data_IF_546659716821
#
_entry.id   IF_546659716821
#
_cell.length_a   1.000
_cell.length_b   1.000
_cell.length_c   1.000
_cell.angle_alpha   90.00
_cell.angle_beta   90.00
_cell.angle_gamma   90.00
#
_symmetry.space_group_name_H-M   'P 1'
#
loop_
_entity.id
_entity.type
_entity.pdbx_description
1 polymer ?
#
# COMPACT_ATOMS: atom_id res chain seq x y z
N UNK A 1 41.43 -5.52 -67.32
CA UNK A 1 41.21 -3.90 -67.23
C UNK A 1 39.86 -3.77 -67.63
N UNK A 2 39.38 -3.10 -66.43
CA UNK A 2 37.55 -2.73 -66.30
C UNK A 2 36.49 -3.58 -67.02
N UNK A 3 35.82 -3.75 -65.79
CA UNK A 3 34.91 -3.25 -65.13
C UNK A 3 34.07 -3.30 -63.94
N UNK A 4 34.31 -4.27 -62.97
CA UNK A 4 33.57 -4.35 -61.83
C UNK A 4 33.11 -3.63 -61.41
N UNK A 5 32.12 -2.76 -61.72
CA UNK A 5 31.08 -1.76 -60.99
C UNK A 5 29.47 -2.03 -61.14
N UNK A 6 29.07 -2.80 -60.70
CA UNK A 6 27.12 -2.50 -60.26
C UNK A 6 26.73 -3.68 -59.02
N UNK A 7 27.75 -3.58 -58.53
CA UNK A 7 27.66 -4.24 -56.97
C UNK A 7 27.57 -3.87 -56.00
N UNK A 8 27.81 -2.41 -55.68
CA UNK A 8 27.93 -1.44 -54.27
C UNK A 8 26.85 -0.44 -54.46
N UNK A 9 25.51 -0.56 -54.77
CA UNK A 9 24.34 0.47 -55.22
C UNK A 9 23.02 -0.34 -54.45
N UNK A 10 23.03 -1.29 -53.99
CA UNK A 10 21.82 -2.07 -53.39
C UNK A 10 22.15 -2.48 -52.28
N UNK A 11 23.31 -2.64 -51.51
CA UNK A 11 23.65 -2.71 -49.69
C UNK A 11 24.00 -2.01 -49.30
N UNK A 12 23.86 -0.45 -49.77
CA UNK A 12 23.68 0.80 -49.38
C UNK A 12 22.64 1.25 -48.69
N UNK A 13 21.17 1.04 -49.46
CA UNK A 13 19.84 1.35 -48.97
C UNK A 13 19.18 0.49 -48.58
N UNK A 14 20.36 -0.87 -48.10
CA UNK A 14 19.49 -1.44 -47.35
C UNK A 14 19.86 -1.31 -45.51
N UNK A 15 21.41 -0.96 -45.28
CA UNK A 15 22.09 -0.51 -44.22
C UNK A 15 20.80 0.70 -43.87
N UNK A 16 20.38 1.71 -44.59
CA UNK A 16 19.86 2.86 -44.73
C UNK A 16 18.05 2.52 -43.85
N UNK A 17 17.49 1.67 -43.91
CA UNK A 17 16.46 0.87 -43.55
C UNK A 17 16.49 0.53 -42.39
N UNK A 18 18.15 0.40 -41.81
CA UNK A 18 17.63 -0.34 -40.61
C UNK A 18 18.70 0.54 -39.61
N UNK A 19 18.66 2.08 -39.81
CA UNK A 19 18.31 2.90 -39.44
C UNK A 19 16.84 3.23 -38.84
N UNK A 20 16.27 2.14 -38.52
CA UNK A 20 15.26 2.43 -37.47
C UNK A 20 15.66 3.18 -36.76
N UNK A 21 15.12 4.50 -36.43
CA UNK A 21 15.24 5.07 -35.51
C UNK A 21 14.81 4.01 -34.45
N UNK A 22 15.11 3.49 -33.40
CA UNK A 22 14.96 3.47 -32.55
C UNK A 22 14.88 4.79 -31.62
N UNK A 23 13.94 5.46 -31.73
CA UNK A 23 13.42 6.27 -30.76
C UNK A 23 13.14 5.38 -29.73
N UNK A 24 14.19 5.12 -28.94
CA UNK A 24 14.25 5.08 -27.89
C UNK A 24 13.21 6.07 -26.81
N UNK A 25 11.91 5.33 -26.91
CA UNK A 25 11.28 5.65 -26.43
C UNK A 25 11.61 5.24 -24.68
N UNK A 26 12.85 5.79 -24.57
CA UNK A 26 12.85 6.57 -23.23
C UNK A 26 11.74 6.76 -22.72
N UNK A 27 11.16 6.29 -21.61
CA UNK A 27 10.02 7.00 -21.06
C UNK A 27 10.39 7.94 -20.62
N UNK A 28 10.61 9.05 -20.97
CA UNK A 28 11.29 10.38 -20.83
C UNK A 28 10.52 10.42 -19.76
N UNK A 29 11.38 10.39 -18.24
CA UNK A 29 10.96 11.07 -16.96
C UNK A 29 10.69 12.46 -16.36
N UNK A 30 11.21 13.62 -17.88
CA UNK A 30 10.59 14.50 -18.19
C UNK A 30 9.69 14.72 -18.05
N UNK A 31 9.23 15.20 -16.78
CA UNK A 31 8.02 15.69 -16.01
C UNK A 31 7.68 14.34 -14.83
N UNK A 32 8.24 13.05 -14.63
CA UNK A 32 7.57 12.70 -13.59
C UNK A 32 8.40 12.17 -12.30
N UNK A 33 9.84 12.63 -12.34
CA UNK A 33 10.84 12.93 -11.21
C UNK A 33 9.89 14.00 -10.17
N UNK A 34 8.85 13.51 -9.42
CA UNK A 34 8.40 14.61 -8.77
C UNK A 34 9.19 13.85 -7.52
N UNK A 35 10.29 14.72 -6.95
CA UNK A 35 10.61 14.28 -5.63
C UNK A 35 9.51 14.39 -4.41
N UNK A 36 8.85 15.11 -4.37
CA UNK A 36 7.55 14.58 -3.23
C UNK A 36 6.87 13.53 -3.48
N UNK A 37 6.66 13.32 -4.77
CA UNK A 37 5.92 11.81 -4.94
C UNK A 37 6.99 10.52 -4.69
N UNK A 38 8.00 10.66 -4.60
CA UNK A 38 9.60 9.77 -3.97
C UNK A 38 9.25 10.05 -2.81
N UNK A 39 9.64 10.84 -2.33
CA UNK A 39 9.70 11.29 -0.10
C UNK A 39 8.67 10.29 -0.10
N UNK A 40 7.27 10.70 -0.77
CA UNK A 40 6.02 9.37 0.13
C UNK A 40 6.53 8.12 -0.23
N UNK A 41 6.65 7.91 -0.65
CA UNK A 41 7.00 5.98 -1.65
C UNK A 41 8.48 5.28 -0.86
N UNK A 42 9.42 6.77 -0.64
CA UNK A 42 10.37 5.82 0.24
C UNK A 42 10.51 5.19 1.38
N UNK A 43 9.69 5.29 2.24
CA UNK A 43 9.75 4.39 3.43
C UNK A 43 9.00 2.92 2.82
N UNK A 44 7.85 2.88 2.36
CA UNK A 44 7.09 2.10 1.69
C UNK A 44 7.74 1.22 0.52
N UNK A 45 8.84 1.57 -0.25
CA UNK A 45 9.82 1.19 -0.94
C UNK A 45 11.30 0.38 0.08
N UNK A 46 11.38 1.06 0.66
CA UNK A 46 12.51 0.39 1.47
C UNK A 46 12.32 -0.21 3.01
N UNK A 47 10.92 -0.72 2.93
CA UNK A 47 10.05 -1.44 3.70
C UNK A 47 10.02 -2.98 3.14
N UNK A 48 9.27 -3.06 1.81
CA UNK A 48 9.51 -3.50 0.36
C UNK A 48 10.64 -4.14 -0.04
N UNK A 49 11.37 -3.53 -0.30
CA UNK A 49 13.23 -4.13 -0.93
C UNK A 49 14.07 -4.64 0.09
N UNK A 50 14.15 -3.98 1.35
CA UNK A 50 15.44 -4.31 2.37
C UNK A 50 16.51 -3.02 2.00
N UNK A 51 16.05 -2.25 1.31
CA UNK A 51 17.23 -1.43 0.83
C UNK A 51 17.13 0.19 1.67
N UNK A 52 18.66 0.61 2.22
CA UNK A 52 18.85 1.53 3.28
C UNK A 52 18.27 2.69 2.63
N UNK A 53 18.11 3.86 2.93
CA UNK A 53 17.17 4.94 2.40
C UNK A 53 18.21 5.29 1.14
N UNK A 54 19.37 5.54 1.59
CA UNK A 54 20.67 6.38 0.64
C UNK A 54 20.71 5.75 -0.91
N UNK A 55 20.75 3.83 -0.29
CA UNK A 55 20.57 3.46 -1.74
C UNK A 55 19.30 3.70 -2.45
N UNK A 56 17.83 3.70 -2.06
CA UNK A 56 16.50 4.04 -2.49
C UNK A 56 17.24 5.18 -3.42
N UNK A 57 17.63 6.78 -2.31
CA UNK A 57 18.02 7.93 -3.10
C UNK A 57 18.84 7.07 -4.58
N UNK A 58 19.41 7.01 -3.95
CA UNK A 58 20.70 6.83 -5.64
C UNK A 58 19.63 5.87 -6.51
N UNK A 59 18.70 5.25 -6.29
CA UNK A 59 18.28 4.64 -7.53
C UNK A 59 16.94 5.70 -8.12
N UNK A 60 16.45 6.55 -7.09
CA UNK A 60 15.83 7.37 -7.23
C UNK A 60 16.10 8.24 -8.55
N UNK A 61 17.34 8.66 -8.21
CA UNK A 61 18.38 10.06 -8.96
C UNK A 61 18.70 8.79 -10.34
N UNK A 62 19.10 8.07 -10.46
CA UNK A 62 19.40 7.12 -11.72
C UNK A 62 18.00 7.18 -12.53
N UNK A 63 17.43 6.65 -11.89
CA UNK A 63 15.61 6.54 -12.57
C UNK A 63 15.47 8.16 -13.22
N UNK A 64 15.44 8.74 -12.37
CA UNK A 64 15.15 10.66 -12.55
C UNK A 64 15.91 10.64 -13.94
N UNK A 65 17.21 10.80 -13.73
CA UNK A 65 18.07 11.10 -14.67
C UNK A 65 18.20 10.51 -16.09
N UNK A 66 17.98 9.01 -16.12
CA UNK A 66 18.04 7.91 -17.27
C UNK A 66 17.13 7.52 -17.78
N UNK A 67 16.10 7.30 -17.30
CA UNK A 67 14.91 5.99 -17.09
C UNK A 67 15.27 4.69 -17.68
N UNK A 68 14.64 4.23 -18.25
CA UNK A 68 14.54 2.58 -18.14
C UNK A 68 15.28 2.46 -19.92
N UNK A 69 16.18 2.13 -20.14
CA UNK A 69 16.77 1.34 -21.95
C UNK A 69 15.39 0.11 -22.01
N UNK A 70 15.26 0.06 -24.03
CA UNK A 70 14.41 -1.03 -23.88
C UNK A 70 15.00 -2.58 -23.50
N UNK A 71 16.28 -2.19 -23.24
CA UNK A 71 17.02 -3.73 -23.19
C UNK A 71 16.95 -4.22 -21.76
N UNK A 72 17.01 -2.71 -20.72
CA UNK A 72 16.24 -3.22 -19.48
C UNK A 72 15.21 -3.53 -19.26
N UNK A 73 14.02 -2.94 -19.93
CA UNK A 73 12.33 -3.33 -20.07
C UNK A 73 12.14 -4.75 -20.45
N UNK A 74 12.80 -5.04 -22.13
CA UNK A 74 13.08 -6.75 -21.87
C UNK A 74 13.86 -7.52 -21.03
N UNK A 75 14.50 -7.01 -20.50
CA UNK A 75 15.23 -8.01 -19.47
C UNK A 75 14.46 -8.11 -18.07
N UNK A 76 13.78 -6.92 -17.60
CA UNK A 76 12.66 -6.99 -16.69
C UNK A 76 11.47 -8.29 -16.93
N UNK A 77 10.95 -8.23 -18.25
CA UNK A 77 9.75 -9.18 -18.76
C UNK A 77 10.41 -10.17 -19.01
N UNK A 78 11.59 -10.77 -19.37
CA UNK A 78 11.79 -12.11 -18.97
C UNK A 78 12.10 -12.62 -17.61
N UNK A 79 12.37 -11.84 -16.67
CA UNK A 79 12.46 -12.30 -15.09
C UNK A 79 11.77 -12.61 -14.87
N UNK A 80 10.37 -11.85 -15.22
CA UNK A 80 8.81 -11.87 -14.65
C UNK A 80 7.87 -13.16 -15.18
N UNK A 81 8.25 -13.80 -16.19
CA UNK A 81 8.22 -14.73 -17.26
C UNK A 81 7.49 -16.27 -16.15
N UNK A 82 6.49 -17.24 -16.17
CA UNK A 82 6.07 -17.15 -17.21
C UNK A 82 4.80 -16.30 -17.69
N UNK A 83 4.67 -15.03 -16.64
CA UNK A 83 3.44 -14.18 -17.25
C UNK A 83 3.92 -12.86 -17.70
N UNK A 84 3.31 -12.58 -18.48
CA UNK A 84 3.92 -11.60 -19.92
C UNK A 84 3.33 -10.37 -19.30
N UNK A 85 4.18 -9.44 -18.77
CA UNK A 85 3.85 -8.33 -17.90
C UNK A 85 2.72 -7.87 -19.47
N UNK A 86 3.27 -7.70 -20.47
CA UNK A 86 2.27 -7.16 -21.62
C UNK A 86 1.37 -7.54 -21.20
N UNK A 87 0.47 -8.83 -20.58
CA UNK A 87 -0.95 -9.15 -20.17
C UNK A 87 -1.68 -8.35 -19.12
N UNK A 88 -0.75 -7.67 -18.10
CA UNK A 88 -1.02 -6.88 -17.34
C UNK A 88 -0.81 -5.21 -17.79
N UNK A 89 -1.67 -4.91 -18.43
CA UNK A 89 -1.97 -3.46 -19.20
C UNK A 89 -1.86 -2.00 -18.45
N UNK A 90 -2.16 -1.75 -17.08
CA UNK A 90 -1.96 -1.17 -16.12
C UNK A 90 -0.78 -1.34 -15.24
N UNK A 91 -0.53 0.01 -14.84
CA UNK A 91 0.84 0.34 -14.34
C UNK A 91 0.58 -0.06 -12.92
N UNK A 92 -0.83 -0.05 -12.17
CA UNK A 92 -1.19 -0.90 -10.61
C UNK A 92 -1.26 -2.32 -10.70
N UNK A 93 -1.62 -2.59 -11.82
CA UNK A 93 -1.50 -4.44 -11.58
C UNK A 93 0.14 -5.13 -11.56
N UNK A 94 0.82 -4.47 -12.30
CA UNK A 94 2.37 -4.35 -12.73
C UNK A 94 2.94 -4.34 -11.03
N UNK A 95 2.60 -2.90 -10.61
CA UNK A 95 3.37 -2.62 -9.13
C UNK A 95 2.83 -3.32 -8.38
N UNK A 96 1.64 -3.97 -7.97
CA UNK A 96 0.64 -5.08 -7.50
C UNK A 96 1.49 -6.03 -7.49
N UNK A 97 1.57 -7.08 -8.38
CA UNK A 97 2.53 -8.00 -8.57
C UNK A 97 3.59 -8.36 -7.97
N UNK A 98 4.35 -7.14 -8.51
CA UNK A 98 6.09 -7.25 -8.18
C UNK A 98 5.71 -7.34 -6.59
N UNK A 99 4.87 -6.43 -5.72
CA UNK A 99 5.38 -6.10 -4.93
C UNK A 99 4.48 -7.26 -3.92
N UNK A 100 3.59 -8.09 -4.22
CA UNK A 100 3.19 -8.94 -3.59
C UNK A 100 3.99 -10.21 -3.79
N UNK A 101 4.72 -10.76 -4.73
CA UNK A 101 5.87 -11.30 -5.14
C UNK A 101 6.89 -11.01 -5.12
N UNK A 102 7.58 -9.79 -4.47
CA UNK A 102 8.54 -9.46 -4.45
C UNK A 102 10.25 -10.74 -3.69
N UNK A 103 9.50 -11.10 -2.99
CA UNK A 103 10.02 -12.39 -1.47
C UNK A 103 10.81 -13.06 -2.44
N UNK A 104 9.40 -14.10 -3.15
CA UNK A 104 9.49 -15.09 -4.05
C UNK A 104 10.47 -14.65 -5.27
N UNK A 105 10.05 -13.91 -6.01
CA UNK A 105 10.85 -13.46 -7.63
C UNK A 105 12.03 -13.28 -7.11
N UNK A 106 12.59 -12.50 -5.91
CA UNK A 106 14.27 -12.12 -5.25
C UNK A 106 15.44 -13.26 -5.16
N UNK A 107 14.34 -14.10 -4.34
CA UNK A 107 15.14 -15.09 -3.65
C UNK A 107 16.32 -16.07 -4.01
N UNK A 108 15.77 -15.64 -5.04
CA UNK A 108 16.69 -16.96 -6.10
C UNK A 108 17.39 -15.92 -7.09
N UNK A 109 17.33 -14.35 -6.97
CA UNK A 109 17.52 -13.63 -8.35
C UNK A 109 19.33 -13.16 -8.15
N UNK A 110 19.84 -13.07 -9.11
CA UNK A 110 21.62 -12.76 -9.49
C UNK A 110 21.24 -11.15 -9.06
N UNK A 111 22.15 -10.37 -8.64
CA UNK A 111 22.02 -9.44 -7.68
C UNK A 111 21.87 -8.05 -8.65
N UNK A 112 22.53 -8.33 -9.93
CA UNK A 112 22.16 -7.31 -10.74
C UNK A 112 20.90 -6.98 -11.55
N UNK A 113 20.27 -8.10 -11.32
CA UNK A 113 18.58 -8.40 -12.34
C UNK A 113 17.62 -8.09 -10.74
N UNK A 114 18.52 -8.44 -9.17
CA UNK A 114 17.37 -7.82 -8.36
C UNK A 114 17.24 -6.17 -8.33
N UNK A 115 18.57 -5.26 -8.27
CA UNK A 115 18.43 -4.16 -8.68
C UNK A 115 17.58 -3.66 -9.87
N UNK A 116 17.31 -4.37 -10.52
CA UNK A 116 16.94 -3.67 -12.16
C UNK A 116 15.48 -4.05 -11.78
N UNK A 117 14.64 -4.78 -10.80
CA UNK A 117 13.60 -5.11 -10.00
C UNK A 117 13.42 -3.87 -9.29
N UNK A 118 14.23 -4.10 -8.38
CA UNK A 118 13.86 -2.64 -7.58
C UNK A 118 13.79 -0.98 -7.81
N UNK A 119 14.57 -0.96 -8.83
CA UNK A 119 14.79 0.19 -9.57
C UNK A 119 13.20 0.36 -10.64
N UNK A 120 12.67 -1.03 -10.97
CA UNK A 120 11.27 -0.73 -12.00
C UNK A 120 10.31 -1.09 -10.66
N UNK A 121 10.08 -1.34 -9.67
CA UNK A 121 9.23 -0.96 -8.82
C UNK A 121 9.21 0.39 -8.44
N UNK A 122 10.03 0.86 -7.87
CA UNK A 122 10.38 2.56 -7.67
C UNK A 122 9.46 3.40 -8.97
N UNK A 123 10.27 2.91 -10.11
CA UNK A 123 9.20 3.48 -11.59
C UNK A 123 8.24 3.12 -11.23
N UNK A 124 7.21 2.31 -11.91
CA UNK A 124 6.21 1.91 -11.21
C UNK A 124 5.10 3.12 -10.40
N UNK A 125 5.99 2.66 -9.01
CA UNK A 125 5.11 3.74 -8.07
C UNK A 125 5.65 5.36 -8.60
N UNK A 126 6.45 5.84 -8.91
CA UNK A 126 6.77 7.21 -9.29
C UNK A 126 5.83 7.03 -10.26
N UNK A 127 5.74 6.52 -11.76
CA UNK A 127 4.76 6.72 -12.30
C UNK A 127 3.17 6.81 -12.12
N UNK A 128 2.77 5.59 -11.21
CA UNK A 128 1.58 5.64 -11.33
C UNK A 128 0.94 6.57 -10.10
N UNK A 129 1.67 7.16 -9.20
CA UNK A 129 1.19 8.47 -8.32
C UNK A 129 1.09 9.41 -8.82
N UNK A 130 2.42 9.78 -9.94
CA UNK A 130 2.29 11.01 -10.63
C UNK A 130 1.07 11.08 -11.65
N UNK A 131 0.59 9.83 -12.59
CA UNK A 131 -0.57 9.69 -13.40
C UNK A 131 -1.93 9.99 -12.14
N UNK A 132 -2.14 9.86 -11.08
CA UNK A 132 -2.98 9.52 -9.84
C UNK A 132 -2.64 10.80 -9.45
N UNK A 133 -3.05 12.18 -9.60
CA UNK A 133 -2.02 13.02 -8.47
C UNK A 133 -3.65 13.02 -7.14
N UNK A 134 -4.71 12.71 -7.38
CA UNK A 134 -5.54 12.28 -6.27
C UNK A 134 -4.86 11.51 -5.67
N UNK A 135 -4.47 10.44 -5.64
CA UNK A 135 -3.92 9.16 -5.07
C UNK A 135 -2.58 9.98 -4.36
N UNK A 136 -1.63 10.72 -5.32
CA UNK A 136 -0.69 10.97 -3.97
C UNK A 136 -1.03 12.27 -2.98
N UNK A 137 -2.01 13.17 -3.20
CA UNK A 137 -2.59 13.80 -2.01
C UNK A 137 -3.16 13.18 -0.88
N UNK A 138 -3.33 12.07 -0.83
CA UNK A 138 -4.32 10.86 -0.11
C UNK A 138 -2.90 10.51 0.63
N UNK A 139 -1.73 10.54 0.57
CA UNK A 139 -0.94 9.60 0.98
C UNK A 139 0.31 11.08 1.55
N UNK A 140 0.31 12.26 1.25
CA UNK A 140 0.68 13.17 1.72
C UNK A 140 0.38 13.74 3.01
N UNK A 141 -1.03 13.51 2.56
CA UNK A 141 -1.71 14.17 4.05
C UNK A 141 -1.64 13.21 5.27
N UNK A 142 -0.88 12.15 5.25
CA UNK A 142 -0.86 10.82 6.18
C UNK A 142 0.45 11.21 6.38
N UNK A 143 1.73 11.48 5.59
CA UNK A 143 3.45 11.79 5.89
C UNK A 143 3.32 12.98 6.69
N UNK A 144 2.62 13.70 6.37
CA UNK A 144 2.56 15.19 7.46
C UNK A 144 2.40 15.13 8.81
N UNK A 145 1.17 13.75 9.46
CA UNK A 145 0.85 13.72 10.68
C UNK A 145 2.66 12.92 10.93
N UNK A 146 3.16 12.05 10.23
CA UNK A 146 4.56 10.97 10.69
C UNK A 146 5.68 11.81 11.13
N UNK A 147 5.86 13.02 10.30
CA UNK A 147 6.73 14.16 10.93
C UNK A 147 6.21 14.42 12.38
N UNK A 148 4.81 15.25 12.63
CA UNK A 148 4.55 15.55 13.77
C UNK A 148 4.93 14.46 14.77
N UNK A 149 5.07 13.15 14.72
CA UNK A 149 5.15 11.89 15.82
C UNK A 149 6.52 12.01 15.89
N UNK A 150 7.71 11.81 14.93
CA UNK A 150 8.87 11.94 15.33
C UNK A 150 9.40 12.74 16.39
N UNK A 151 8.68 13.96 16.39
CA UNK A 151 8.97 14.66 17.80
C UNK A 151 8.56 14.44 18.91
N UNK A 152 7.97 13.56 19.33
CA UNK A 152 7.32 13.27 20.62
C UNK A 152 8.31 12.24 21.44
N UNK A 153 9.60 12.16 21.58
CA UNK A 153 10.41 11.28 22.58
C UNK A 153 10.55 11.96 23.64
N UNK A 154 9.55 11.31 24.71
CA UNK A 154 9.76 11.93 26.22
C UNK A 154 8.08 11.30 26.90
N UNK A 155 8.05 10.38 26.40
CA UNK A 155 6.85 9.93 27.41
C UNK A 155 6.73 9.95 29.06
N UNK A 156 6.15 10.81 29.58
CA UNK A 156 6.22 10.42 31.24
C UNK A 156 5.32 9.28 31.60
N UNK A 157 5.03 8.82 32.27
CA UNK A 157 4.17 7.53 32.62
C UNK A 157 2.81 7.98 32.69
N UNK A 158 2.11 7.53 30.93
CA UNK A 158 1.50 7.89 31.02
C UNK A 158 0.01 7.30 30.77
N UNK A 159 -1.27 8.14 31.10
CA UNK A 159 -2.66 7.29 31.18
C UNK A 159 -3.27 6.79 30.44
N UNK A 160 -2.68 5.04 30.07
CA UNK A 160 -3.68 4.35 29.28
C UNK A 160 -5.11 4.25 29.53
N UNK A 161 -5.70 4.69 28.18
CA UNK A 161 -6.94 4.86 27.95
C UNK A 161 -7.66 3.27 27.55
N UNK A 162 -6.23 3.07 26.39
CA UNK A 162 -7.34 1.70 25.65
C UNK A 162 -6.10 0.55 25.27
N UNK A 163 -6.66 -0.34 24.50
CA UNK A 163 -5.65 -1.33 23.85
C UNK A 163 -6.00 -0.71 22.39
N UNK A 164 -5.47 -0.67 21.43
CA UNK A 164 -5.67 -0.62 19.64
C UNK A 164 -5.40 -1.76 19.27
N UNK A 165 -5.99 -2.27 18.16
CA UNK A 165 -5.15 -3.78 17.54
C UNK A 165 -5.85 -3.56 15.84
N UNK A 166 -4.86 -3.37 15.41
CA UNK A 166 -4.48 -3.90 13.84
C UNK A 166 -5.35 -5.12 13.33
N UNK A 167 -5.54 -5.28 12.38
CA UNK A 167 -5.98 -6.36 11.39
C UNK A 167 -5.88 -6.35 10.39
N UNK A 168 -5.22 -7.52 9.52
CA UNK A 168 -5.29 -7.39 7.99
C UNK A 168 -5.77 -9.04 7.58
N UNK A 169 -6.43 -9.38 6.89
CA UNK A 169 -6.46 -10.47 6.06
C UNK A 169 -5.96 -10.35 5.00
N UNK A 170 -4.86 -11.61 4.34
CA UNK A 170 -4.58 -11.43 3.21
C UNK A 170 -5.34 -13.10 2.19
N UNK A 171 -6.18 -13.40 2.69
CA UNK A 171 -7.17 -14.18 2.09
C UNK A 171 -7.44 -13.87 0.64
N UNK A 172 -7.75 -14.86 0.06
CA UNK A 172 -7.70 -14.14 -1.62
C UNK A 172 -9.10 -13.49 -2.03
N UNK A 173 -9.18 -12.47 -2.46
CA UNK A 173 -10.07 -12.16 -3.60
C UNK A 173 -9.73 -12.53 -4.90
N UNK A 174 -10.86 -13.45 -5.55
CA UNK A 174 -10.63 -13.91 -6.71
C UNK A 174 -10.00 -13.03 -7.59
N UNK A 175 -8.98 -13.32 -8.41
CA UNK A 175 -8.37 -13.26 -9.90
C UNK A 175 -8.73 -12.13 -10.66
N UNK A 176 -7.56 -11.10 -11.22
CA UNK A 176 -8.02 -10.17 -12.27
C UNK A 176 -8.31 -10.82 -13.39
N UNK A 177 -8.58 -10.01 -14.44
CA UNK A 177 -9.53 -10.22 -15.50
C UNK A 177 -8.35 -11.20 -16.76
N UNK A 178 -7.05 -11.11 -16.65
CA UNK A 178 -5.92 -11.10 -17.33
C UNK A 178 -5.57 -12.59 -17.46
N UNK A 179 -5.71 -14.06 -16.47
CA UNK A 179 -5.57 -15.06 -16.48
C UNK A 179 -4.04 -14.94 -14.91
N UNK A 180 -3.97 -13.61 -14.28
CA UNK A 180 -3.01 -13.84 -13.65
C UNK A 180 -3.21 -13.46 -12.00
N UNK A 181 -3.50 -14.27 -11.55
CA UNK A 181 -4.32 -13.95 -9.83
C UNK A 181 -3.44 -13.02 -8.91
N UNK A 182 -3.53 -11.84 -8.92
CA UNK A 182 -2.81 -10.65 -7.89
C UNK A 182 -3.63 -10.48 -6.77
N UNK A 183 -3.15 -11.85 -5.60
CA UNK A 183 -3.69 -11.52 -4.10
C UNK A 183 -3.67 -10.28 -3.73
N UNK A 184 -4.60 -9.53 -3.48
CA UNK A 184 -4.58 -8.27 -2.87
C UNK A 184 -4.68 -8.42 -1.52
N UNK A 185 -4.94 -9.69 -1.14
CA UNK A 185 -5.97 -10.39 0.55
C UNK A 185 -7.16 -9.27 0.11
N UNK A 186 -8.37 -9.80 1.48
CA UNK A 186 -9.75 -9.46 1.55
C UNK A 186 -9.55 -7.83 2.44
N UNK A 187 -9.16 -8.04 3.22
CA UNK A 187 -9.97 -6.91 4.25
C UNK A 187 -8.92 -6.46 5.11
N UNK A 188 -8.26 -4.98 6.16
CA UNK A 188 -7.95 -4.69 6.95
C UNK A 188 -8.59 -3.66 7.75
N UNK A 189 -8.59 -3.40 9.04
CA UNK A 189 -9.24 -3.02 9.86
C UNK A 189 -8.34 -2.32 11.39
N UNK A 190 -9.10 -1.72 12.13
CA UNK A 190 -8.73 -1.49 13.71
C UNK A 190 -9.86 -2.03 14.76
N UNK A 191 -9.60 -2.39 15.83
CA UNK A 191 -10.40 -2.07 16.83
C UNK A 191 -9.96 -1.42 18.15
N UNK A 192 -10.74 -1.06 18.97
CA UNK A 192 -10.41 -0.48 20.19
C UNK A 192 -10.65 -1.11 20.93
N UNK A 193 -10.35 -1.15 22.56
CA UNK A 193 -11.13 -1.57 23.76
C UNK A 193 -11.03 -0.62 24.75
N UNK A 194 -11.68 0.20 25.34
CA UNK A 194 -11.64 0.60 26.73
C UNK A 194 -11.30 -0.05 28.03
N UNK A 195 -9.83 0.20 28.28
CA UNK A 195 -9.76 -0.09 29.69
C UNK A 195 -9.38 1.25 30.53
N UNK A 196 -9.72 2.34 30.60
CA UNK A 196 -10.32 3.01 31.62
C UNK A 196 -11.42 3.25 32.14
N UNK A 197 -11.50 3.93 33.11
CA UNK A 197 -12.75 4.43 33.84
C UNK A 197 -13.90 5.78 33.32
N UNK A 198 -14.41 5.87 32.52
CA UNK A 198 -15.65 6.18 31.82
C UNK A 198 -15.41 6.19 30.39
N UNK A 199 -16.05 6.84 29.62
CA UNK A 199 -16.11 6.68 28.28
C UNK A 199 -14.89 7.08 27.29
N UNK A 200 -14.73 6.45 26.41
CA UNK A 200 -13.96 6.73 25.67
C UNK A 200 -14.50 6.93 24.06
N UNK A 201 -13.89 7.92 23.22
CA UNK A 201 -14.36 8.33 21.92
C UNK A 201 -13.71 7.67 20.95
N UNK A 202 -13.72 6.92 20.07
CA UNK A 202 -13.04 6.41 18.73
C UNK A 202 -13.82 6.62 17.49
N UNK A 203 -13.16 7.32 17.05
CA UNK A 203 -13.69 8.05 15.36
C UNK A 203 -15.26 8.79 15.46
N UNK A 204 -16.00 8.97 17.00
CA UNK A 204 -16.85 9.89 17.05
C UNK A 204 -17.92 8.86 18.05
N UNK A 205 -17.77 7.24 18.31
CA UNK A 205 -18.51 6.50 18.84
C UNK A 205 -18.12 6.67 19.96
N UNK A 206 -19.14 6.66 20.97
CA UNK A 206 -18.41 6.00 22.67
C UNK A 206 -18.16 4.56 22.80
N UNK A 207 -17.51 4.42 23.43
CA UNK A 207 -16.64 3.13 24.54
C UNK A 207 -16.96 3.17 25.39
N UNK A 208 -17.78 2.52 26.39
CA UNK A 208 -17.51 2.72 27.96
C UNK A 208 -16.41 1.99 28.58
N UNK A 209 -15.92 1.66 29.57
CA UNK A 209 -14.95 1.16 30.47
C UNK A 209 -15.40 -0.87 29.77
N UNK A 210 -14.42 -1.46 29.55
CA UNK A 210 -14.75 -3.00 29.40
C UNK A 210 -15.05 -3.38 28.04
N UNK A 211 -15.51 -2.19 26.96
CA UNK A 211 -16.54 -2.39 25.54
C UNK A 211 -15.41 -1.84 24.81
N UNK A 212 -15.47 -2.50 23.66
CA UNK A 212 -15.03 -1.92 22.50
C UNK A 212 -15.56 -1.99 20.77
N UNK A 213 -15.07 -2.43 19.87
CA UNK A 213 -16.05 -2.39 19.00
C UNK A 213 -14.50 -1.86 17.37
N UNK A 214 -15.56 -2.06 16.39
CA UNK A 214 -14.05 -2.23 14.85
C UNK A 214 -14.56 -0.98 14.24
N UNK A 215 -13.16 -0.50 13.54
CA UNK A 215 -12.88 0.97 12.45
C UNK A 215 -12.69 0.46 11.20
N UNK A 216 -12.92 0.80 10.20
CA UNK A 216 -12.81 0.25 8.53
C UNK A 216 -13.10 1.22 7.76
N UNK A 217 -12.59 0.85 6.43
CA UNK A 217 -13.07 1.65 5.48
C UNK A 217 -14.01 0.65 4.56
N UNK A 218 -14.72 1.12 3.84
CA UNK A 218 -15.26 0.04 3.14
C UNK A 218 -15.46 1.17 1.66
N UNK A 219 -15.12 0.33 0.58
CA UNK A 219 -15.93 0.79 -0.95
C UNK A 219 -16.91 0.73 -1.91
N UNK A 220 -17.62 -0.73 -1.15
CA UNK A 220 -18.56 -1.12 -1.81
C UNK A 220 -19.58 -2.05 -0.91
N UNK A 221 -19.96 -1.74 0.45
CA UNK A 221 -21.39 -1.58 1.19
C UNK A 221 -22.39 -2.10 0.88
N UNK A 222 -23.61 -2.11 -0.07
CA UNK A 222 -24.32 -2.09 -0.39
C UNK A 222 -25.38 -1.83 1.02
N UNK A 223 -25.79 -1.59 2.12
CA UNK A 223 -26.09 -2.28 2.60
C UNK A 223 -26.07 -0.87 3.59
N UNK A 224 -24.89 0.43 3.12
CA UNK A 224 -25.12 1.57 3.55
C UNK A 224 -25.27 2.25 2.04
N UNK A 225 -25.78 2.17 0.91
CA UNK A 225 -25.92 3.16 -0.22
C UNK A 225 -24.80 2.97 -1.04
N UNK A 226 -23.85 2.11 -0.70
CA UNK A 226 -22.57 2.32 -1.32
C UNK A 226 -21.66 3.66 -0.66
N UNK A 227 -21.27 4.13 0.27
CA UNK A 227 -21.22 4.62 0.93
C UNK A 227 -19.79 4.61 0.69
N UNK A 228 -18.65 5.37 0.62
CA UNK A 228 -17.46 5.07 0.85
C UNK A 228 -16.33 5.70 1.47
N UNK A 229 -15.85 5.26 2.92
CA UNK A 229 -15.19 5.99 3.78
C UNK A 229 -15.44 5.01 4.72
N UNK A 230 -15.55 5.60 6.19
CA UNK A 230 -15.67 5.19 7.84
C UNK A 230 -16.66 3.99 7.93
N UNK A 231 -16.72 2.92 8.18
CA UNK A 231 -17.62 2.07 8.47
C UNK A 231 -17.75 2.06 10.22
N UNK A 232 -18.10 1.42 11.18
CA UNK A 232 -18.10 0.89 12.68
C UNK A 232 -18.39 -0.04 12.60
N UNK A 233 -17.85 -1.01 13.64
CA UNK A 233 -18.33 -2.11 13.88
C UNK A 233 -18.61 -3.37 12.65
N UNK A 234 -18.42 -2.93 11.64
CA UNK A 234 -18.75 -4.05 10.45
C UNK A 234 -18.07 -5.47 10.37
N UNK A 235 -16.80 -4.97 10.94
CA UNK A 235 -16.44 -6.40 11.19
C UNK A 235 -16.46 -7.19 12.74
N UNK A 236 -16.80 -6.25 13.55
CA UNK A 236 -17.35 -6.71 14.56
C UNK A 236 -18.33 -7.66 14.53
N UNK A 237 -19.49 -7.35 13.65
CA UNK A 237 -20.48 -8.04 13.35
C UNK A 237 -19.81 -9.33 12.18
N UNK A 238 -19.20 -8.98 11.03
CA UNK A 238 -18.80 -10.37 10.12
C UNK A 238 -17.90 -11.25 11.10
N UNK A 239 -16.89 -10.70 11.79
CA UNK A 239 -16.10 -11.79 12.27
C UNK A 239 -17.15 -12.97 13.43
N UNK A 240 -17.64 -12.12 14.33
CA UNK A 240 -18.11 -13.04 15.33
C UNK A 240 -19.70 -13.84 14.78
N UNK A 241 -20.66 -13.20 14.35
CA UNK A 241 -22.06 -13.78 13.79
C UNK A 241 -21.42 -14.32 12.17
N UNK A 242 -20.47 -13.80 11.40
CA UNK A 242 -20.15 -14.68 9.78
C UNK A 242 -19.35 -15.73 9.70
N UNK A 243 -18.09 -15.96 10.81
CA UNK A 243 -17.05 -16.10 10.98
C UNK A 243 -15.79 -15.83 9.36
N UNK A 244 -16.42 -14.56 9.32
CA UNK A 244 -15.48 -13.96 8.25
C UNK A 244 -13.91 -13.53 8.48
N UNK A 245 -13.34 -13.48 7.85
CA UNK A 245 -12.13 -12.49 7.85
C UNK A 245 -10.80 -13.70 8.48
N UNK A 246 -10.33 -14.92 7.73
CA UNK A 246 -9.62 -16.17 8.34
C UNK A 246 -8.50 -16.35 7.25
N UNK A 247 -7.40 -16.10 7.29
CA UNK A 247 -6.74 -16.30 8.40
C UNK A 247 -6.58 -14.46 8.61
N UNK A 248 -6.59 -14.10 10.34
CA UNK A 248 -6.26 -12.50 9.93
C UNK A 248 -5.21 -12.49 11.50
N UNK A 249 -3.96 -11.67 10.81
CA UNK A 249 -3.16 -11.29 11.49
C UNK A 249 -3.26 -10.05 11.88
N UNK A 250 -2.71 -10.02 13.56
CA UNK A 250 -3.09 -8.36 14.06
C UNK A 250 -1.78 -8.29 14.87
N UNK A 251 -1.78 -6.86 15.06
CA UNK A 251 -0.77 -6.12 16.62
C UNK A 251 -1.60 -5.67 16.78
N UNK A 252 -1.31 -5.42 18.76
CA UNK A 252 -1.73 -4.56 19.84
C UNK A 252 -1.15 -3.75 20.59
N UNK A 253 -1.38 -2.52 20.67
CA UNK A 253 -0.44 -1.85 21.69
C UNK A 253 -1.74 -1.09 22.37
N UNK A 254 -0.83 -0.71 23.80
CA UNK A 254 -2.01 -0.06 24.90
C UNK A 254 -1.73 1.86 24.16
N UNK A 255 -2.90 2.64 24.63
CA UNK A 255 -2.74 4.15 24.09
C UNK A 255 -3.00 4.60 25.32
N UNK A 256 -2.62 5.87 25.08
CA UNK A 256 -2.61 7.28 25.74
C UNK A 256 -3.87 7.72 25.31
N UNK A 257 -4.90 8.99 25.99
CA UNK A 257 -5.10 10.04 25.32
C UNK A 257 -4.96 10.70 24.48
N UNK A 258 -3.53 10.94 24.55
CA UNK A 258 -3.13 11.48 23.52
C UNK A 258 -2.98 11.00 21.83
N UNK A 259 -2.76 9.93 22.37
CA UNK A 259 -2.68 8.25 21.17
C UNK A 259 -4.02 8.44 20.79
N UNK A 260 -4.74 8.51 21.39
CA UNK A 260 -6.91 8.54 20.86
C UNK A 260 -6.63 9.43 20.40
N UNK A 261 -6.16 10.50 20.60
CA UNK A 261 -7.20 11.82 19.86
C UNK A 261 -6.20 12.31 18.30
N UNK A 262 -5.00 11.48 17.96
CA UNK A 262 -4.53 11.46 16.93
C UNK A 262 -4.97 10.48 16.28
N UNK A 263 -5.63 9.63 16.81
CA UNK A 263 -6.13 8.42 15.94
C UNK A 263 -7.78 9.25 15.79
N UNK A 264 -8.60 9.47 16.27
CA UNK A 264 -9.27 10.24 15.90
C UNK A 264 -9.42 11.36 14.93
N UNK A 265 -8.06 12.21 15.03
CA UNK A 265 -7.97 12.90 13.76
C UNK A 265 -7.68 12.43 12.86
N UNK A 266 -6.69 10.89 12.39
CA UNK A 266 -6.57 10.45 11.49
C UNK A 266 -7.72 10.02 10.91
N UNK A 267 -8.51 9.49 11.75
CA UNK A 267 -9.67 8.57 11.06
C UNK A 267 -10.85 9.44 10.65
N UNK A 268 -10.59 10.78 10.92
CA UNK A 268 -11.44 11.82 10.27
C UNK A 268 -10.82 12.28 8.85
N UNK A 269 -9.30 12.57 8.63
CA UNK A 269 -8.69 12.53 7.59
C UNK A 269 -8.98 12.06 6.40
N UNK A 270 -9.35 10.44 6.64
CA UNK A 270 -9.24 8.90 6.08
C UNK A 270 -10.49 8.90 5.82
N UNK A 271 -11.63 9.62 6.30
CA UNK A 271 -12.55 9.13 5.69
C UNK A 271 -13.68 9.29 4.12
N UNK A 272 -12.59 8.43 3.73
CA UNK A 272 -12.72 8.68 1.92
C UNK A 272 -12.39 7.41 1.77
N UNK A 273 -12.90 6.48 0.55
CA UNK A 273 -12.74 5.33 0.08
C UNK A 273 -11.69 5.41 -1.75
N UNK A 274 -10.88 5.13 -1.92
CA UNK A 274 -9.97 4.44 -3.14
C UNK A 274 -9.18 3.60 -3.44
N UNK A 275 -8.88 3.46 -4.28
CA UNK A 275 -7.87 1.94 -4.52
C UNK A 275 -6.79 2.70 -3.86
N UNK A 276 -6.11 3.20 -3.39
CA UNK A 276 -4.75 4.09 -2.80
C UNK A 276 -5.09 4.09 -0.75
N UNK A 277 -6.51 4.77 -0.80
CA UNK A 277 -7.09 5.33 0.50
C UNK A 277 -7.94 4.04 0.38
N UNK A 278 -7.25 2.80 0.82
CA UNK A 278 -8.56 1.59 0.80
C UNK A 278 -8.34 1.45 2.62
N UNK A 279 -8.88 -0.13 2.61
CA UNK A 279 -8.83 -0.13 3.89
C UNK A 279 -7.50 -0.80 4.85
N UNK A 280 -6.35 -0.71 3.76
CA UNK A 280 -5.25 -1.49 4.48
C UNK A 280 -4.42 0.21 4.85
N UNK A 281 -4.70 1.03 3.68
CA UNK A 281 -3.66 2.30 4.44
C UNK A 281 -5.20 2.95 5.44
N UNK A 282 -6.12 2.98 5.04
CA UNK A 282 -6.95 3.48 6.62
C UNK A 282 -6.52 3.00 7.58
N UNK A 283 -6.44 1.95 7.94
CA UNK A 283 -5.89 0.21 8.90
C UNK A 283 -4.41 0.71 9.55
N UNK A 284 -3.26 1.12 8.50
CA UNK A 284 -2.33 1.23 8.22
C UNK A 284 -1.90 2.77 9.82
N UNK A 285 -2.88 3.86 8.80
CA UNK A 285 -2.59 5.24 8.96
C UNK A 285 -3.07 5.35 10.66
N UNK A 286 -4.19 4.80 11.04
CA UNK A 286 -4.76 4.77 12.40
C UNK A 286 -4.18 4.03 13.15
N UNK A 287 -3.00 2.82 12.94
CA UNK A 287 -1.96 2.47 13.87
C UNK A 287 -0.62 2.70 13.49
N UNK A 288 -0.30 3.49 12.78
CA UNK A 288 1.05 3.95 12.62
C UNK A 288 0.48 5.69 13.80
N UNK A 289 -0.42 6.15 13.77
CA UNK A 289 -0.76 7.29 14.70
C UNK A 289 -0.65 6.81 15.53
N UNK A 290 -0.62 5.71 16.64
CA UNK A 290 -1.16 5.22 17.70
C UNK A 290 0.41 5.30 18.90
N UNK A 291 1.66 5.48 18.27
CA UNK A 291 2.83 5.24 17.97
C UNK A 291 3.35 3.63 18.77
N UNK A 292 2.50 2.80 17.80
CA UNK A 292 2.85 1.69 17.66
C UNK A 292 3.82 1.16 16.90
N UNK A 293 4.94 0.26 16.55
CA UNK A 293 5.86 -0.12 15.64
C UNK A 293 5.25 -0.15 14.47
N UNK A 294 5.66 1.04 13.76
CA UNK A 294 5.45 1.29 12.11
C UNK A 294 5.09 0.01 11.31
N UNK A 295 4.07 0.37 10.92
CA UNK A 295 3.60 -0.76 9.66
C UNK A 295 3.06 0.10 8.26
N UNK A 296 3.41 -0.75 7.56
CA UNK A 296 3.63 -0.62 5.80
C UNK A 296 2.28 -0.95 4.95
N UNK A 297 1.43 -0.22 4.32
CA UNK A 297 0.53 -1.19 3.54
C UNK A 297 1.39 -1.33 2.21
N UNK A 298 2.04 -1.28 1.93
CA UNK A 298 2.91 -1.20 0.46
C UNK A 298 2.83 0.08 -0.23
N UNK A 299 3.58 0.08 -1.24
CA UNK A 299 3.76 0.86 -2.34
C UNK A 299 2.38 1.18 -2.97
N UNK A 300 1.84 0.32 -3.17
CA UNK A 300 0.29 -0.26 -2.92
C UNK A 300 -0.30 -0.51 -2.51
N UNK A 301 -1.05 -0.11 -1.34
CA UNK A 301 -1.47 -0.40 -0.11
C UNK A 301 -2.11 -1.83 0.17
N UNK A 302 -2.53 -2.63 -0.03
CA UNK A 302 -2.97 -3.98 0.25
C UNK A 302 -3.14 -4.83 1.44
N UNK A 303 -4.17 -5.56 1.57
CA UNK A 303 -4.36 -6.43 3.16
C UNK A 303 -3.47 -6.97 3.24
N UNK A 304 -3.13 -8.19 2.01
CA UNK A 304 -2.43 -8.97 2.19
C UNK A 304 -0.14 -8.41 2.36
N UNK A 305 -0.07 -6.96 1.85
CA UNK A 305 1.65 -6.87 1.89
C UNK A 305 1.12 -6.07 3.59
N UNK A 306 -0.11 -5.54 4.13
CA UNK A 306 -0.37 -5.25 5.33
C UNK A 306 0.36 -6.27 6.32
N UNK A 307 -0.69 -7.98 6.33
CA UNK A 307 -0.47 -8.77 6.68
C UNK A 307 0.94 -8.87 6.88
N UNK A 308 1.74 -9.13 5.83
CA UNK A 308 3.01 -10.07 5.64
C UNK A 308 4.32 -8.84 6.32
N UNK A 309 4.04 -7.27 6.38
CA UNK A 309 4.73 -6.82 7.31
C UNK A 309 4.11 -6.52 8.82
N UNK A 310 3.06 -6.82 9.38
CA UNK A 310 2.77 -7.44 10.49
C UNK A 310 3.44 -8.59 10.99
N UNK A 311 3.17 -9.47 10.13
CA UNK A 311 3.98 -10.86 10.43
C UNK A 311 5.61 -10.86 10.75
N UNK A 312 6.16 -9.52 10.21
CA UNK A 312 7.82 -9.23 10.16
C UNK A 312 7.62 -8.98 12.33
N UNK A 313 7.17 -8.39 12.52
CA UNK A 313 7.05 -7.40 14.24
C UNK A 313 7.16 -8.66 14.89
N UNK A 314 8.06 -8.60 15.62
CA UNK A 314 7.95 -9.70 16.99
C UNK A 314 6.30 -9.30 17.64
N UNK A 315 5.63 -10.26 18.15
CA UNK A 315 4.78 -10.23 19.00
C UNK A 315 3.06 -10.00 17.84
N UNK A 316 3.08 -9.79 17.00
CA UNK A 316 1.69 -10.60 15.96
C UNK A 316 1.18 -11.56 16.73
N UNK A 317 -0.03 -11.47 16.22
CA UNK A 317 -1.10 -12.62 16.88
C UNK A 317 -1.91 -13.03 15.60
N UNK A 318 -2.08 -14.47 15.33
CA UNK A 318 -3.40 -14.98 14.39
C UNK A 318 -4.72 -15.38 14.81
N UNK A 319 -5.44 -14.95 13.86
CA UNK A 319 -6.57 -15.09 14.47
C UNK A 319 -7.13 -14.43 15.95
N UNK A 320 -6.56 -13.18 16.71
CA UNK A 320 -6.82 -12.45 17.94
C UNK A 320 -7.95 -11.79 17.45
N UNK A 321 -9.28 -11.95 19.14
CA UNK A 321 -10.18 -11.82 19.09
C UNK A 321 -10.70 -10.40 18.37
N UNK A 322 -11.91 -10.58 18.10
CA UNK A 322 -12.73 -9.01 17.76
C UNK A 322 -13.62 -8.26 18.97
N UNK A 323 -13.43 -7.44 19.38
CA UNK A 323 -14.52 -6.95 19.80
C UNK A 323 -15.91 -6.91 19.48
N UNK A 324 -16.68 -7.73 20.08
CA UNK A 324 -17.81 -7.68 19.70
C UNK A 324 -18.71 -6.18 19.93
N UNK A 325 -19.69 -5.65 18.81
CA UNK A 325 -20.90 -5.10 18.86
C UNK A 325 -21.81 -4.91 17.87
N UNK A 326 -22.80 -5.49 18.24
CA UNK A 326 -23.68 -5.53 16.96
C UNK A 326 -24.63 -4.26 16.53
N UNK A 327 -23.89 -3.21 16.68
CA UNK A 327 -24.83 -2.21 16.08
C UNK A 327 -23.56 -1.46 15.46
N UNK A 328 -24.44 -1.32 13.96
CA UNK A 328 -23.06 -1.04 12.62
C UNK A 328 -23.43 0.94 12.77
N UNK A 329 -22.16 1.33 11.98
CA UNK A 329 -22.68 2.91 11.67
C UNK A 329 -21.62 2.78 10.36
N UNK A 330 -21.85 4.10 9.93
CA UNK A 330 -21.52 4.62 8.51
C UNK A 330 -20.98 5.88 9.26
N UNK A 331 -19.82 6.56 9.09
CA UNK A 331 -19.74 7.99 9.04
C UNK A 331 -20.09 9.04 8.55
N UNK A 332 -21.00 10.09 9.08
CA UNK A 332 -21.15 11.15 8.42
C UNK A 332 -21.17 12.09 9.32
N UNK A 333 -22.43 13.38 9.70
CA UNK A 333 -21.96 14.45 10.21
C UNK A 333 -22.48 14.10 11.81
N UNK A 334 -23.51 12.87 11.62
CA UNK A 334 -23.79 12.34 12.81
C UNK A 334 -23.70 10.30 11.77
N UNK A 335 -23.42 10.12 12.96
CA UNK A 335 -22.88 8.42 12.40
C UNK A 335 -24.61 7.79 12.80
N UNK A 336 -24.88 7.45 10.99
CA UNK A 336 -25.97 6.57 10.69
C UNK A 336 -26.11 5.23 10.95
N UNK A 337 -26.92 4.58 11.94
CA UNK A 337 -26.51 3.40 11.51
C UNK A 337 -27.18 2.70 11.30
N UNK A 338 -27.01 1.10 10.74
CA UNK A 338 -27.63 0.40 9.80
C UNK A 338 -27.86 -1.29 10.62
N UNK A 339 -28.20 -2.23 9.12
CA UNK A 339 -27.94 -3.74 9.94
C UNK A 339 -27.43 -3.93 8.69
N UNK A 340 -26.57 -5.23 9.20
CA UNK A 340 -25.85 -6.09 8.04
C UNK A 340 -26.27 -7.12 7.97
#
# INVERSE_FOLDING_TARGET
MFKQRKITACILSIIMIFALAATAFAHDLDGYADRNVYDMLEIHYTILTGLEADVADTYYEEISNNGFTNEQLDSIDKVLYPGNLDSLSATYDKLAYLQDNYSELTSYMPQDKKILIDKYIMYLGLLYYYENPRQSEYLKMNEMDESIQRNQVGKAAANIVGKLTIFADPSTRGVGSSGHEINLGKHAWISFENTSSGYQRLGGLDYYQGTGGTVGTYGNLPETNNYKGVHYNVESVKVNDHSMYLPRYSLSVQITADDLSRINQTITYNDTWTKVNNCSWFAAAVWNASGGKYVSAGVIPTPKTLADNIKKISGYDTNAEVPYCDITYYKAKNPVKFTL
#
